data_IF_905935575954
#
_entry.id   IF_905935575954
#
_cell.length_a   1.000
_cell.length_b   1.000
_cell.length_c   1.000
_cell.angle_alpha   90.00
_cell.angle_beta   90.00
_cell.angle_gamma   90.00
#
_symmetry.space_group_name_H-M   'P 1'
#
loop_
_entity.id
_entity.type
_entity.pdbx_description
1 polymer ?
#
# COMPACT_ATOMS: atom_id res chain seq x y z
N UNK A 1 -13.82 2.77 47.17
CA UNK A 1 -12.25 2.06 46.66
C UNK A 1 -12.94 2.18 44.92
N UNK A 2 -12.74 3.19 44.13
CA UNK A 2 -12.92 2.11 42.52
C UNK A 2 -11.69 1.97 42.47
N UNK A 3 -12.17 0.81 41.76
CA UNK A 3 -11.24 -0.42 40.81
C UNK A 3 -10.08 0.35 39.97
N UNK A 4 -9.07 0.20 39.87
CA UNK A 4 -8.46 0.61 38.79
C UNK A 4 -8.41 -0.23 37.62
N UNK A 5 -9.08 0.02 36.54
CA UNK A 5 -9.26 -0.51 35.40
C UNK A 5 -7.90 -0.89 34.44
N UNK A 6 -6.87 -2.00 34.70
CA UNK A 6 -6.00 -2.39 34.36
C UNK A 6 -6.12 -2.50 33.03
N UNK A 7 -5.67 -1.02 31.95
CA UNK A 7 -5.62 -0.97 30.27
C UNK A 7 -4.55 -2.58 30.14
N UNK A 8 -5.08 -3.09 30.20
CA UNK A 8 -4.86 -4.33 29.20
C UNK A 8 -3.59 -3.71 27.88
N UNK A 9 -2.53 -3.73 28.28
CA UNK A 9 -2.00 -3.14 27.16
C UNK A 9 -1.70 -4.26 25.86
N UNK A 10 -2.50 -4.04 24.69
CA UNK A 10 -2.64 -4.94 23.91
C UNK A 10 -1.02 -5.24 23.18
N UNK A 11 -0.82 -6.32 23.22
CA UNK A 11 0.42 -6.73 22.00
C UNK A 11 0.52 -6.10 20.62
N UNK A 12 1.43 -4.81 20.32
CA UNK A 12 1.48 -3.95 19.21
C UNK A 12 1.66 -4.92 17.93
N UNK A 13 2.42 -5.85 18.43
CA UNK A 13 2.34 -7.02 16.88
C UNK A 13 1.22 -7.85 16.93
N UNK A 14 -0.19 -7.98 17.63
CA UNK A 14 -1.02 -8.56 17.44
C UNK A 14 -1.96 -7.59 16.79
N UNK A 15 -2.30 -6.59 17.94
CA UNK A 15 -3.86 -6.00 17.81
C UNK A 15 -2.80 -3.96 17.80
N UNK A 16 -3.55 -3.15 16.75
CA UNK A 16 -3.01 -2.03 16.93
C UNK A 16 -4.12 -1.02 17.63
N UNK A 17 -3.94 0.08 18.45
CA UNK A 17 -4.42 0.89 18.47
C UNK A 17 -4.53 2.45 17.45
N UNK A 18 -5.61 3.53 17.62
CA UNK A 18 -5.58 4.71 16.99
C UNK A 18 -4.09 5.42 17.26
N UNK A 19 -3.73 5.68 18.70
CA UNK A 19 -2.49 5.89 19.25
C UNK A 19 -1.14 5.55 18.38
N UNK A 20 -0.79 4.16 18.25
CA UNK A 20 0.13 3.53 17.39
C UNK A 20 -0.01 3.55 16.08
N UNK A 21 -1.00 3.83 15.34
CA UNK A 21 -1.13 4.13 14.05
C UNK A 21 -0.87 5.38 14.04
N UNK A 22 -1.40 6.64 14.84
CA UNK A 22 -0.45 8.23 14.73
C UNK A 22 0.79 8.32 15.19
N UNK A 23 1.25 7.41 15.85
CA UNK A 23 2.23 7.39 16.07
C UNK A 23 3.31 7.17 14.68
N UNK A 24 2.97 6.45 13.74
CA UNK A 24 3.58 6.51 12.48
C UNK A 24 3.71 7.82 11.45
N UNK A 25 2.60 9.44 11.80
CA UNK A 25 2.99 9.80 10.89
C UNK A 25 4.32 11.15 10.79
N UNK A 26 4.99 11.09 11.55
CA UNK A 26 6.43 11.95 10.95
C UNK A 26 7.30 10.87 9.70
N UNK A 27 7.02 9.55 10.29
CA UNK A 27 7.64 8.25 9.48
C UNK A 27 6.45 8.50 8.04
N UNK A 28 5.56 8.08 7.99
CA UNK A 28 4.61 8.56 6.91
C UNK A 28 5.23 9.62 6.02
N UNK A 29 4.80 10.82 6.72
CA UNK A 29 5.40 11.91 6.15
C UNK A 29 6.54 12.32 5.16
N UNK A 30 7.74 11.65 5.85
CA UNK A 30 8.65 11.50 5.09
C UNK A 30 8.67 10.58 3.65
N UNK A 31 7.74 9.87 3.77
CA UNK A 31 7.62 8.78 2.36
C UNK A 31 7.20 9.86 1.32
N UNK A 32 8.31 10.03 0.60
CA UNK A 32 7.19 10.48 -1.09
C UNK A 32 6.71 9.56 -1.92
N UNK A 33 5.32 9.38 -2.47
CA UNK A 33 5.06 8.82 -3.53
C UNK A 33 5.00 9.78 -4.47
N UNK A 34 6.22 9.60 -5.35
CA UNK A 34 6.63 10.22 -6.54
C UNK A 34 5.75 10.19 -7.82
N UNK A 35 5.35 11.18 -8.60
CA UNK A 35 4.21 11.13 -9.12
C UNK A 35 4.96 10.24 -11.06
N UNK A 36 6.11 10.75 -10.57
CA UNK A 36 6.90 9.83 -11.72
C UNK A 36 8.01 9.28 -10.56
N UNK A 37 7.67 7.80 -10.30
CA UNK A 37 8.32 6.54 -9.69
C UNK A 37 9.88 6.36 -10.67
N UNK A 38 10.71 6.32 -10.06
CA UNK A 38 11.89 5.44 -11.05
C UNK A 38 11.18 4.61 -11.34
N UNK A 39 12.11 3.94 -12.68
CA UNK A 39 11.82 2.42 -13.68
C UNK A 39 12.33 1.40 -12.56
N UNK A 40 12.49 1.44 -11.30
CA UNK A 40 12.36 0.15 -10.35
C UNK A 40 11.58 0.29 -9.35
N UNK A 41 11.10 1.41 -9.30
CA UNK A 41 9.39 0.99 -8.54
C UNK A 41 8.47 0.23 -8.81
N UNK A 42 7.92 -0.77 -7.92
CA UNK A 42 6.64 -1.28 -8.06
C UNK A 42 5.21 -0.11 -8.51
N UNK A 43 5.13 0.53 -7.71
CA UNK A 43 4.20 1.43 -7.95
C UNK A 43 4.29 2.16 -9.34
N UNK A 44 5.12 1.93 -10.27
CA UNK A 44 5.23 2.76 -11.22
C UNK A 44 4.56 1.76 -12.54
N UNK A 45 3.28 1.96 -12.52
CA UNK A 45 2.58 0.94 -14.16
C UNK A 45 2.93 1.96 -15.20
N UNK A 46 3.13 1.09 -16.29
CA UNK A 46 3.61 1.50 -17.81
C UNK A 46 2.84 2.14 -18.05
N UNK A 47 1.92 3.36 -17.99
CA UNK A 47 1.34 4.45 -18.76
C UNK A 47 1.82 5.48 -18.31
N UNK A 48 2.23 6.43 -19.40
CA UNK A 48 2.28 7.91 -19.12
C UNK A 48 0.70 8.31 -19.84
N UNK A 49 0.21 8.80 -18.90
CA UNK A 49 -1.04 9.47 -19.10
C UNK A 49 -0.93 10.35 -19.97
N UNK A 50 -2.10 9.99 -21.16
CA UNK A 50 -2.27 11.04 -22.65
C UNK A 50 -3.85 11.82 -22.09
N UNK A 51 -4.19 12.59 -21.22
CA UNK A 51 -5.34 13.48 -20.68
C UNK A 51 -4.80 14.71 -20.58
N UNK A 52 -5.84 15.49 -20.97
CA UNK A 52 -5.50 17.11 -20.50
C UNK A 52 -6.42 17.56 -19.76
N UNK A 53 -6.47 18.44 -18.25
CA UNK A 53 -7.46 18.81 -17.84
C UNK A 53 -6.77 20.04 -17.25
N UNK A 54 -7.46 20.75 -16.56
CA UNK A 54 -7.30 22.14 -15.73
C UNK A 54 -6.51 22.47 -14.82
N UNK A 55 -5.16 23.00 -14.31
CA UNK A 55 -4.28 22.47 -13.37
C UNK A 55 -3.00 22.59 -14.16
N UNK A 56 -2.34 24.13 -14.73
CA UNK A 56 -0.95 24.02 -15.04
C UNK A 56 0.13 24.33 -14.42
N UNK A 57 0.94 23.96 -13.02
CA UNK A 57 2.06 24.50 -13.15
C UNK A 57 2.80 24.38 -14.05
N UNK A 58 3.67 25.60 -14.08
CA UNK A 58 4.95 25.85 -14.91
C UNK A 58 6.03 25.24 -14.37
N UNK A 59 6.59 24.41 -15.40
CA UNK A 59 7.49 23.04 -15.18
C UNK A 59 9.17 23.95 -15.45
N UNK A 60 9.20 24.18 -17.17
CA UNK A 60 10.11 25.27 -17.65
C UNK A 60 10.09 26.27 -18.60
N UNK A 61 10.56 26.73 -19.33
CA UNK A 61 10.72 27.33 -20.47
C UNK A 61 12.20 26.04 -21.10
N UNK A 62 11.14 26.09 -22.52
CA UNK A 62 12.14 25.32 -23.52
C UNK A 62 11.99 26.14 -24.70
N UNK A 63 13.26 25.96 -25.57
CA UNK A 63 12.76 26.26 -27.03
C UNK A 63 11.29 25.53 -27.78
N UNK A 64 11.44 26.74 -28.69
CA UNK A 64 9.77 26.17 -29.72
C UNK A 64 9.93 25.06 -30.84
N UNK A 65 9.12 24.14 -30.50
CA UNK A 65 9.51 23.53 -31.56
C UNK A 65 8.18 23.13 -32.64
N UNK A 66 8.46 22.79 -33.83
CA UNK A 66 7.36 23.25 -34.82
C UNK A 66 5.89 22.17 -34.03
N UNK A 67 5.97 21.66 -33.35
CA UNK A 67 4.87 20.84 -33.04
C UNK A 67 4.45 21.34 -31.91
N UNK A 68 4.81 22.46 -31.35
CA UNK A 68 4.32 23.14 -30.08
C UNK A 68 3.21 23.55 -30.24
N UNK A 69 2.52 24.24 -29.46
CA UNK A 69 1.15 25.23 -29.47
C UNK A 69 1.79 26.51 -29.26
N UNK A 70 1.40 27.19 -30.20
CA UNK A 70 1.98 29.12 -30.30
C UNK A 70 1.57 29.10 -29.20
N UNK A 71 0.12 29.31 -28.60
CA UNK A 71 -0.31 29.47 -27.52
C UNK A 71 0.52 29.62 -26.31
N UNK A 72 0.98 28.61 -26.18
CA UNK A 72 1.96 28.50 -24.84
C UNK A 72 3.75 29.37 -25.43
N UNK A 73 3.45 30.04 -26.06
CA UNK A 73 4.92 31.00 -26.38
C UNK A 73 5.06 32.01 -25.51
N UNK A 74 6.01 31.88 -24.72
CA UNK A 74 6.29 33.33 -23.86
C UNK A 74 6.95 34.16 -24.48
N UNK A 75 6.26 35.37 -25.16
CA UNK A 75 6.63 36.43 -25.73
C UNK A 75 7.72 37.17 -25.26
N UNK A 76 7.61 37.95 -23.60
CA UNK A 76 8.38 38.30 -22.67
C UNK A 76 9.42 37.64 -23.01
N UNK A 77 9.96 36.27 -23.31
CA UNK A 77 11.01 35.92 -22.92
C UNK A 77 11.53 35.92 -24.25
N UNK A 78 11.18 35.43 -24.99
CA UNK A 78 11.17 35.24 -27.20
C UNK A 78 11.68 36.77 -27.02
N UNK A 79 10.95 38.22 -26.66
CA UNK A 79 11.58 39.55 -26.98
C UNK A 79 12.96 39.96 -26.53
N UNK A 80 13.37 39.08 -25.23
CA UNK A 80 14.83 39.04 -24.77
C UNK A 80 15.48 38.42 -25.51
N UNK A 81 15.84 37.17 -25.85
CA UNK A 81 16.67 35.91 -25.66
C UNK A 81 16.58 36.07 -27.78
N UNK A 82 15.37 36.86 -28.29
CA UNK A 82 15.46 36.58 -29.82
C UNK A 82 15.11 35.39 -30.47
N UNK A 83 14.88 34.26 -29.54
CA UNK A 83 14.84 32.88 -30.20
C UNK A 83 13.22 32.24 -28.99
N UNK A 84 12.29 31.98 -30.24
CA UNK A 84 10.94 31.78 -29.46
C UNK A 84 11.15 30.62 -28.58
N UNK A 85 10.17 30.65 -27.03
CA UNK A 85 10.68 29.97 -26.15
C UNK A 85 9.36 29.58 -25.42
N UNK A 86 8.73 28.49 -25.28
CA UNK A 86 7.25 28.10 -24.96
C UNK A 86 7.54 27.41 -23.57
N UNK A 87 6.37 28.16 -22.73
CA UNK A 87 6.25 27.37 -21.13
C UNK A 87 5.94 26.32 -21.43
N UNK A 88 6.49 25.17 -21.00
CA UNK A 88 5.95 23.86 -20.96
C UNK A 88 4.77 23.92 -19.24
N UNK A 89 3.55 23.50 -19.29
CA UNK A 89 3.45 23.09 -17.99
C UNK A 89 3.05 21.49 -17.69
N UNK A 90 3.05 21.38 -16.63
CA UNK A 90 2.80 19.94 -15.90
C UNK A 90 1.28 20.35 -15.15
N UNK A 91 0.67 19.29 -15.57
CA UNK A 91 -0.60 19.23 -15.18
C UNK A 91 -0.68 18.72 -13.81
N UNK A 92 -0.71 19.59 -12.34
CA UNK A 92 -1.01 18.90 -11.31
C UNK A 92 -2.47 18.32 -11.14
N UNK A 93 -2.23 17.14 -11.47
CA UNK A 93 -3.37 16.23 -11.31
C UNK A 93 -4.00 15.73 -9.75
N UNK A 94 -4.97 16.40 -9.01
CA UNK A 94 -5.00 15.90 -7.68
C UNK A 94 -5.59 14.46 -8.22
N UNK A 95 -4.90 13.82 -7.29
CA UNK A 95 -5.31 12.70 -7.46
C UNK A 95 -5.52 11.59 -6.39
N UNK A 96 -6.93 11.18 -6.30
CA UNK A 96 -7.42 10.58 -4.90
C UNK A 96 -6.87 9.30 -4.70
N UNK A 97 -6.46 9.00 -3.10
CA UNK A 97 -5.64 7.89 -3.13
C UNK A 97 -6.90 7.14 -2.34
N UNK A 98 -7.13 6.17 -2.50
CA UNK A 98 -8.03 5.30 -1.80
C UNK A 98 -7.63 3.96 -1.35
N UNK A 99 -7.19 3.90 -0.13
CA UNK A 99 -6.18 2.34 0.67
C UNK A 99 -7.51 1.84 1.23
N UNK A 100 -7.68 0.64 0.28
CA UNK A 100 -8.58 -0.75 0.81
C UNK A 100 -7.40 -1.79 1.83
N UNK A 101 -8.10 -1.58 3.07
CA UNK A 101 -7.56 -2.42 3.91
C UNK A 101 -8.37 -4.22 4.26
N UNK A 102 -7.31 -4.97 4.19
CA UNK A 102 -8.31 -6.08 5.04
C UNK A 102 -8.15 -6.60 6.29
N UNK A 103 -9.15 -6.32 7.17
CA UNK A 103 -9.17 -6.58 8.49
C UNK A 103 -10.23 -7.67 8.73
N UNK A 104 -10.19 -8.97 7.86
CA UNK A 104 -10.69 -9.95 7.84
C UNK A 104 -9.96 -11.22 8.63
N UNK A 105 -10.91 -12.23 9.49
CA UNK A 105 -10.12 -13.14 9.85
C UNK A 105 -8.36 -13.77 9.08
N UNK A 106 -8.74 -14.14 8.41
CA UNK A 106 -7.84 -14.55 7.21
C UNK A 106 -6.35 -13.71 7.11
N UNK A 107 -6.72 -12.53 7.81
CA UNK A 107 -5.26 -11.70 7.59
C UNK A 107 -5.05 -11.65 9.05
N UNK A 108 -5.54 -12.15 10.78
CA UNK A 108 -5.14 -12.71 12.12
C UNK A 108 -4.32 -13.86 12.08
N UNK A 109 -2.88 -13.31 11.15
CA UNK A 109 -2.18 -14.83 11.19
C UNK A 109 -0.60 -13.48 11.11
N UNK A 110 0.63 -14.48 12.29
CA UNK A 110 1.53 -13.33 11.83
C UNK A 110 2.99 -14.67 12.60
N UNK A 111 3.83 -15.12 12.28
CA UNK A 111 4.45 -15.87 12.91
C UNK A 111 5.99 -15.34 13.19
N UNK A 112 5.98 -14.28 13.22
CA UNK A 112 7.34 -13.84 13.60
C UNK A 112 7.17 -12.36 14.14
N UNK A 113 7.33 -11.22 13.25
CA UNK A 113 7.38 -9.95 13.77
C UNK A 113 6.00 -9.32 14.12
N UNK A 114 5.09 -9.13 13.52
CA UNK A 114 3.84 -8.58 13.62
C UNK A 114 2.85 -10.18 12.53
N UNK A 115 0.86 -9.66 13.25
CA UNK A 115 0.10 -10.39 12.55
C UNK A 115 0.15 -9.98 11.13
N UNK A 116 -0.58 -10.25 9.91
CA UNK A 116 -0.62 -9.80 8.46
C UNK A 116 -1.75 -8.34 8.57
N UNK A 117 -2.80 -8.59 9.46
CA UNK A 117 -3.68 -7.40 9.83
C UNK A 117 -2.45 -6.02 10.43
N UNK A 118 -1.52 -5.69 11.14
CA UNK A 118 -1.27 -5.30 11.84
C UNK A 118 -0.31 -4.55 10.47
N UNK A 119 0.54 -5.28 9.91
CA UNK A 119 1.39 -4.76 8.48
C UNK A 119 0.52 -3.98 7.79
N UNK A 120 -0.78 -4.59 7.74
CA UNK A 120 -1.63 -3.74 6.25
C UNK A 120 -2.13 -2.29 7.26
N UNK A 121 -2.39 -2.34 8.57
CA UNK A 121 -2.82 -1.40 9.02
C UNK A 121 -1.70 -0.10 9.24
N UNK A 122 -0.68 -0.43 9.31
CA UNK A 122 0.87 0.35 9.20
C UNK A 122 0.88 0.76 8.12
N UNK A 123 0.98 0.03 7.30
CA UNK A 123 1.64 0.64 5.59
C UNK A 123 0.58 1.47 4.91
N UNK A 124 -1.06 1.05 5.24
CA UNK A 124 -1.91 2.07 4.84
C UNK A 124 -2.15 3.55 6.06
N UNK A 125 -1.33 3.61 7.02
CA UNK A 125 -1.21 4.39 7.78
C UNK A 125 0.03 5.72 7.27
N UNK A 126 1.05 4.61 7.22
CA UNK A 126 2.10 5.61 6.52
C UNK A 126 1.92 6.01 4.61
N UNK A 127 1.32 5.40 4.33
CA UNK A 127 0.81 5.89 3.37
C UNK A 127 -0.33 6.83 3.03
N UNK A 128 -1.51 6.44 3.86
CA UNK A 128 -2.16 7.81 4.45
C UNK A 128 -1.44 9.11 4.41
N UNK A 129 -0.91 9.29 5.63
CA UNK A 129 0.22 10.49 6.00
C UNK A 129 0.90 10.91 4.82
N UNK A 130 1.78 10.42 4.11
CA UNK A 130 2.47 10.88 2.84
C UNK A 130 1.37 10.76 2.01
N UNK A 131 0.89 10.62 1.52
CA UNK A 131 -0.92 11.05 0.58
C UNK A 131 -1.28 12.52 1.31
N UNK A 132 -1.42 12.66 2.51
CA UNK A 132 -1.99 13.60 2.93
C UNK A 132 -0.86 15.12 3.50
N UNK A 133 0.29 15.17 3.40
CA UNK A 133 1.68 15.23 3.25
C UNK A 133 1.77 16.07 1.82
N UNK A 134 1.54 15.06 0.73
CA UNK A 134 1.63 15.76 -0.51
C UNK A 134 0.21 16.87 -1.24
N UNK A 135 -0.48 17.39 -0.30
CA UNK A 135 -1.83 17.62 -0.48
C UNK A 135 -2.95 16.66 -1.15
N UNK A 136 -2.65 15.68 -1.33
CA UNK A 136 -3.60 14.85 -2.36
C UNK A 136 -4.77 14.21 -1.17
N UNK A 137 -5.74 14.46 -1.37
CA UNK A 137 -7.27 13.51 -1.42
C UNK A 137 -6.72 11.94 -1.12
N UNK A 138 -6.92 11.84 0.56
CA UNK A 138 -6.98 10.52 1.11
C UNK A 138 -8.67 9.85 1.60
N UNK A 139 -8.44 8.82 1.35
CA UNK A 139 -9.86 8.10 1.81
C UNK A 139 -9.48 6.57 1.88
N UNK A 140 -10.20 5.57 2.50
CA UNK A 140 -10.08 4.14 2.34
C UNK A 140 -11.63 3.28 2.37
N UNK A 141 -11.27 1.84 2.89
CA UNK A 141 -12.11 1.36 2.70
C UNK A 141 -11.48 0.01 3.68
N UNK A 142 -12.24 -0.15 5.05
CA UNK A 142 -12.05 -1.48 5.58
C UNK A 142 -12.29 -2.14 5.67
N UNK A 143 -12.42 -3.74 5.48
CA UNK A 143 -12.69 -4.75 5.19
C UNK A 143 -12.47 -5.49 6.34
N UNK A 144 -13.78 -6.01 7.27
CA UNK A 144 -13.62 -7.11 7.92
C UNK A 144 -14.66 -8.09 7.49
N UNK A 145 -14.88 -9.06 8.34
CA UNK A 145 -15.73 -10.19 7.93
C UNK A 145 -17.42 -9.83 7.94
N UNK A 146 -17.37 -8.98 8.66
CA UNK A 146 -19.19 -8.63 9.01
C UNK A 146 -19.48 -7.60 8.22
N UNK A 147 -18.33 -6.33 7.85
CA UNK A 147 -18.84 -5.14 7.23
C UNK A 147 -17.40 -4.57 6.18
N UNK A 148 -18.00 -3.62 5.11
CA UNK A 148 -17.12 -2.50 4.37
C UNK A 148 -17.56 -1.46 4.48
N UNK A 149 -16.50 -0.65 5.46
CA UNK A 149 -16.85 0.89 5.61
C UNK A 149 -15.97 1.94 4.75
N UNK A 150 -17.05 2.85 4.25
CA UNK A 150 -16.09 3.21 3.39
C UNK A 150 -16.11 5.28 3.93
N UNK A 151 -14.54 5.44 3.33
CA UNK A 151 -14.36 7.00 3.77
C UNK A 151 -13.78 7.34 2.45
N UNK A 152 -15.17 8.30 2.09
CA UNK A 152 -14.52 9.26 0.61
C UNK A 152 -13.00 10.29 0.70
N UNK A 153 -12.35 10.29 -0.27
CA UNK A 153 -11.11 10.63 -0.50
C UNK A 153 -11.02 12.16 -0.21
N UNK A 154 -10.55 12.61 0.94
CA UNK A 154 -10.53 13.90 1.19
C UNK A 154 -9.09 14.77 1.66
N UNK A 155 -8.77 15.99 1.45
CA UNK A 155 -7.68 16.42 2.05
C UNK A 155 -8.00 16.65 3.52
N UNK A 156 -8.12 16.21 4.31
CA UNK A 156 -8.50 16.37 6.04
C UNK A 156 -7.73 15.65 7.04
N UNK A 157 -7.17 15.85 7.37
CA UNK A 157 -6.37 14.84 8.80
C UNK A 157 -7.50 14.66 9.47
N UNK A 158 -8.52 15.16 9.63
CA UNK A 158 -9.52 15.05 10.53
C UNK A 158 -11.00 13.63 9.84
N UNK A 159 -10.34 13.77 8.44
CA UNK A 159 -10.96 12.21 7.27
C UNK A 159 -9.86 11.21 7.54
N UNK A 160 -8.38 11.43 7.61
CA UNK A 160 -7.65 10.85 8.02
C UNK A 160 -7.79 9.82 8.72
N UNK A 161 -8.14 10.27 10.11
CA UNK A 161 -8.25 10.45 11.84
C UNK A 161 -9.09 9.21 11.81
N UNK A 162 -10.15 9.21 11.62
CA UNK A 162 -12.01 8.38 11.40
C UNK A 162 -11.61 7.18 10.85
N UNK A 163 -10.96 7.01 9.85
CA UNK A 163 -10.38 5.84 8.61
C UNK A 163 -9.43 5.47 9.91
N UNK A 164 -8.51 5.33 10.27
CA UNK A 164 -7.63 4.91 10.74
C UNK A 164 -8.35 4.65 12.15
N UNK A 165 -8.98 5.18 12.74
CA UNK A 165 -9.96 5.08 14.25
C UNK A 165 -10.84 3.56 13.87
N UNK A 166 -11.46 3.76 12.50
CA UNK A 166 -12.17 2.01 12.11
C UNK A 166 -11.13 1.24 11.80
N UNK A 167 -10.19 1.65 11.25
CA UNK A 167 -9.24 0.35 11.03
C UNK A 167 -8.60 -0.38 12.34
N UNK A 168 -8.13 0.70 13.25
CA UNK A 168 -7.82 0.39 14.48
C UNK A 168 -8.89 -0.57 15.32
N UNK A 169 -10.04 -0.31 14.89
CA UNK A 169 -11.32 -0.97 16.14
C UNK A 169 -11.77 -2.37 15.30
N UNK A 170 -11.47 -2.60 13.75
CA UNK A 170 -11.44 -3.73 13.22
C UNK A 170 -10.25 -4.72 13.73
N UNK A 171 -9.57 -3.62 13.50
CA UNK A 171 -7.83 -4.92 13.94
C UNK A 171 -8.13 -5.57 15.31
N UNK A 172 -8.40 -4.53 16.52
CA UNK A 172 -8.81 -5.09 17.65
C UNK A 172 -10.31 -6.33 17.67
N UNK A 173 -11.18 -5.84 16.64
CA UNK A 173 -12.17 -7.27 17.21
C UNK A 173 -11.40 -8.55 16.43
N UNK A 174 -10.36 -8.74 15.68
CA UNK A 174 -10.24 -9.82 15.46
C UNK A 174 -9.78 -10.88 16.48
N UNK A 175 -10.19 -11.89 16.72
CA UNK A 175 -9.91 -12.77 17.78
C UNK A 175 -10.38 -14.27 17.62
N UNK A 176 -9.25 -15.17 17.94
CA UNK A 176 -9.15 -16.70 17.53
C UNK A 176 -11.11 -17.21 17.73
N UNK A 177 -11.08 -16.59 18.89
CA UNK A 177 -12.65 -17.25 19.31
C UNK A 177 -13.42 -16.82 18.85
N UNK A 178 -13.70 -15.49 18.20
CA UNK A 178 -14.83 -15.19 17.62
C UNK A 178 -15.76 -15.79 16.27
N UNK A 179 -17.07 -15.98 16.85
CA UNK A 179 -17.49 -16.50 15.45
C UNK A 179 -17.63 -15.63 14.72
N UNK A 180 -17.07 -15.23 13.44
CA UNK A 180 -17.22 -14.84 12.77
C UNK A 180 -18.35 -15.18 11.87
N UNK A 181 -19.28 -14.44 10.89
CA UNK A 181 -20.25 -15.01 9.54
C UNK A 181 -19.44 -15.40 8.65
N UNK A 182 -19.99 -15.68 7.63
CA UNK A 182 -19.23 -15.98 6.61
C UNK A 182 -18.49 -14.85 6.04
N UNK A 183 -17.16 -15.04 5.66
CA UNK A 183 -16.33 -13.95 5.45
C UNK A 183 -16.81 -13.33 4.58
N UNK A 184 -16.65 -11.93 4.37
CA UNK A 184 -16.52 -10.92 3.16
C UNK A 184 -16.01 -11.18 1.64
N UNK A 185 -17.03 -11.44 0.95
CA UNK A 185 -15.93 -11.91 -0.48
C UNK A 185 -15.16 -10.60 -0.71
N UNK A 186 -14.36 -11.12 -1.41
CA UNK A 186 -13.87 -9.74 -2.68
C UNK A 186 -14.02 -9.20 -3.54
N UNK A 187 -14.97 -9.85 -4.42
CA UNK A 187 -15.98 -9.51 -5.03
C UNK A 187 -16.43 -8.41 -4.91
N UNK A 188 -17.37 -8.67 -3.25
CA UNK A 188 -18.11 -7.32 -2.60
C UNK A 188 -17.10 -5.95 -2.16
N UNK A 189 -15.69 -6.46 -1.45
CA UNK A 189 -15.25 -5.07 -1.57
C UNK A 189 -14.75 -4.81 -2.95
N UNK A 190 -14.53 -5.46 -3.70
CA UNK A 190 -13.85 -4.37 -5.09
C UNK A 190 -15.59 -3.73 -6.07
N UNK A 191 -16.68 -3.84 -5.73
CA UNK A 191 -17.69 -3.49 -6.01
C UNK A 191 -17.72 -2.28 -5.11
N UNK A 192 -17.70 -2.08 -4.15
CA UNK A 192 -17.17 -1.02 -3.16
C UNK A 192 -16.38 -0.38 -3.47
N UNK A 193 -15.02 -0.36 -3.76
CA UNK A 193 -14.26 0.55 -4.62
C UNK A 193 -14.50 0.46 -5.85
N UNK A 194 -15.07 0.12 -6.68
CA UNK A 194 -15.95 0.41 -8.33
C UNK A 194 -16.64 1.80 -8.14
N UNK A 195 -17.31 1.44 -6.62
CA UNK A 195 -18.36 2.56 -6.46
C UNK A 195 -17.93 3.67 -6.08
N UNK A 196 -17.29 3.99 -5.24
CA UNK A 196 -16.17 5.10 -4.56
C UNK A 196 -15.23 5.26 -5.46
N UNK A 197 -14.81 5.21 -6.06
CA UNK A 197 -13.51 5.09 -6.94
C UNK A 197 -13.78 4.80 -8.56
N UNK A 198 -14.53 6.45 -9.33
CA UNK A 198 -14.95 6.23 -10.29
C UNK A 198 -13.51 6.74 -11.59
N UNK A 199 -12.82 7.41 -11.47
CA UNK A 199 -11.89 7.79 -12.18
C UNK A 199 -11.06 8.57 -11.32
N UNK A 200 -9.40 8.28 -12.39
CA UNK A 200 -8.48 8.69 -11.99
C UNK A 200 -7.58 8.70 -10.23
N UNK A 201 -8.48 7.89 -9.78
CA UNK A 201 -7.96 7.23 -8.93
C UNK A 201 -6.60 6.72 -8.22
N UNK A 202 -6.22 6.63 -7.06
CA UNK A 202 -4.74 5.74 -7.11
C UNK A 202 -5.16 4.80 -6.29
N UNK A 203 -5.50 3.56 -6.34
CA UNK A 203 -6.17 2.38 -5.60
C UNK A 203 -5.23 1.78 -4.75
N UNK A 204 -4.89 1.34 -3.74
CA UNK A 204 -3.79 0.46 -3.20
C UNK A 204 -4.49 -0.69 -1.75
N UNK A 205 -4.86 -1.90 -2.82
CA UNK A 205 -5.60 -2.52 -2.08
C UNK A 205 -4.54 -3.67 -1.24
N UNK A 206 -4.85 -3.32 0.14
CA UNK A 206 -3.63 -4.59 0.92
C UNK A 206 -4.25 -5.42 1.46
N UNK A 207 -4.02 -6.74 1.37
CA UNK A 207 -4.93 -8.17 1.59
C UNK A 207 -3.86 -9.06 1.53
N UNK A 208 -4.11 -10.14 2.04
CA UNK A 208 -3.10 -11.66 1.16
C UNK A 208 -4.54 -11.91 0.31
N UNK A 209 -5.46 -11.80 0.08
CA UNK A 209 -6.16 -12.07 -1.12
C UNK A 209 -6.59 -13.37 -0.90
N UNK A 210 -7.22 -13.67 0.14
CA UNK A 210 -7.74 -15.20 0.60
C UNK A 210 -9.26 -15.40 -0.19
N UNK A 211 -9.57 -15.95 -0.69
CA UNK A 211 -11.14 -16.91 -1.48
C UNK A 211 -11.26 -15.56 -2.42
N UNK A 212 -10.93 -15.51 -3.59
CA UNK A 212 -11.43 -14.47 -4.25
C UNK A 212 -12.81 -15.51 -5.00
N UNK A 213 -13.99 -14.26 -5.15
CA UNK A 213 -14.95 -14.58 -6.33
C UNK A 213 -14.65 -14.75 -7.80
N UNK A 214 -15.30 -15.45 -8.09
CA UNK A 214 -16.08 -16.32 -9.84
C UNK A 214 -15.95 -14.40 -9.90
N UNK A 215 -16.29 -13.39 -9.81
CA UNK A 215 -16.41 -12.29 -11.02
C UNK A 215 -14.77 -11.74 -10.22
N UNK A 216 -14.15 -11.97 -9.47
CA UNK A 216 -13.11 -11.01 -8.93
C UNK A 216 -12.22 -10.37 -10.02
N UNK A 217 -11.53 -11.18 -11.11
CA UNK A 217 -11.08 -11.00 -12.06
C UNK A 217 -11.51 -9.76 -13.08
N UNK A 218 -12.47 -10.08 -13.15
CA UNK A 218 -13.88 -8.98 -14.28
C UNK A 218 -13.74 -7.24 -13.24
N UNK A 219 -13.89 -7.39 -11.94
CA UNK A 219 -14.22 -6.22 -11.17
C UNK A 219 -12.65 -5.50 -11.48
N UNK A 220 -11.94 -6.73 -10.73
CA UNK A 220 -10.00 -5.75 -10.91
C UNK A 220 -9.75 -5.00 -12.25
N UNK A 221 -10.06 -5.80 -13.55
CA UNK A 221 -10.04 -5.27 -14.67
C UNK A 221 -10.99 -4.44 -14.88
N UNK A 222 -12.24 -3.84 -14.55
CA UNK A 222 -13.34 -2.97 -14.75
C UNK A 222 -12.50 -1.78 -13.94
N UNK A 223 -12.24 -1.89 -12.74
CA UNK A 223 -11.82 -0.74 -11.81
C UNK A 223 -10.38 -0.13 -12.49
N UNK A 224 -9.17 -1.61 -12.97
CA UNK A 224 -8.25 -0.87 -13.54
C UNK A 224 -8.62 0.16 -14.63
N UNK A 225 -9.44 -0.34 -15.56
CA UNK A 225 -9.69 0.65 -16.99
C UNK A 225 -9.39 2.29 -17.01
N UNK A 226 -10.16 3.05 -15.26
CA UNK A 226 -10.56 4.42 -14.94
C UNK A 226 -9.13 4.83 -14.17
N UNK A 227 -8.73 3.85 -13.34
CA UNK A 227 -7.94 4.19 -11.73
C UNK A 227 -6.67 3.45 -12.26
N UNK A 228 -5.75 4.01 -11.89
CA UNK A 228 -4.57 2.81 -11.14
C UNK A 228 -4.63 2.32 -10.13
N UNK A 229 -3.82 0.68 -10.17
CA UNK A 229 -4.74 -0.48 -9.39
C UNK A 229 -3.34 -0.90 -9.03
N UNK A 230 -3.20 -0.81 -7.62
CA UNK A 230 -1.88 -1.68 -6.83
C UNK A 230 -2.36 -2.41 -6.12
N UNK A 231 -2.28 -4.12 -6.23
CA UNK A 231 -2.42 -4.78 -5.23
C UNK A 231 -1.02 -5.44 -4.32
N UNK A 232 -1.56 -5.37 -3.26
CA UNK A 232 -0.13 -5.51 -2.59
C UNK A 232 -0.45 -6.74 -0.93
N UNK A 233 -0.18 -7.74 -1.70
CA UNK A 233 -0.17 -8.98 -1.03
C UNK A 233 0.44 -9.04 0.07
N UNK A 234 0.11 -8.98 1.25
CA UNK A 234 0.59 -9.25 2.58
C UNK A 234 0.64 -10.69 2.81
N UNK A 235 2.08 -10.93 3.01
CA UNK A 235 1.74 -12.13 3.53
C UNK A 235 2.69 -12.81 4.88
N UNK A 236 3.27 -14.09 5.03
CA UNK A 236 3.93 -14.58 6.26
C UNK A 236 4.93 -15.38 6.06
N UNK A 237 6.23 -15.66 6.58
CA UNK A 237 7.09 -16.06 6.03
C UNK A 237 6.77 -17.73 6.29
N UNK A 238 6.05 -18.23 7.07
CA UNK A 238 5.40 -19.07 7.37
C UNK A 238 4.41 -19.84 6.20
N UNK A 239 3.76 -19.10 5.89
CA UNK A 239 3.18 -19.04 4.85
C UNK A 239 3.97 -19.93 3.35
N UNK A 240 5.33 -19.36 3.48
CA UNK A 240 5.88 -19.44 1.71
C UNK A 240 6.60 -20.93 2.15
N UNK A 241 7.44 -21.30 3.11
CA UNK A 241 7.78 -22.15 4.15
C UNK A 241 7.81 -22.41 5.26
N UNK A 242 6.86 -24.10 5.16
CA UNK A 242 6.80 -24.65 6.77
C UNK A 242 8.04 -25.14 7.20
N UNK A 243 8.46 -24.82 8.51
CA UNK A 243 9.12 -25.93 9.16
C UNK A 243 9.07 -27.41 8.67
N UNK A 244 10.13 -28.19 9.20
CA UNK A 244 9.76 -29.65 9.07
C UNK A 244 8.74 -30.64 10.08
N UNK A 245 8.85 -29.70 11.19
CA UNK A 245 8.54 -30.01 12.89
C UNK A 245 7.65 -29.46 13.62
N UNK A 246 6.87 -28.53 12.83
CA UNK A 246 5.73 -27.63 13.13
C UNK A 246 4.20 -28.38 13.38
N UNK A 247 4.31 -28.64 14.68
CA UNK A 247 2.70 -29.14 14.77
C UNK A 247 1.82 -27.88 15.78
N UNK A 248 0.68 -27.64 15.15
CA UNK A 248 0.09 -26.46 15.38
C UNK A 248 -1.64 -26.76 15.24
N UNK A 249 -2.37 -26.26 15.89
CA UNK A 249 -3.55 -25.97 15.70
C UNK A 249 -3.80 -24.73 15.22
N UNK A 250 -4.17 -24.55 14.18
CA UNK A 250 -4.95 -23.31 13.41
C UNK A 250 -7.01 -23.38 13.75
N UNK A 251 -7.25 -22.14 13.66
CA UNK A 251 -8.26 -21.98 14.11
C UNK A 251 -8.76 -20.41 12.49
N UNK A 252 -10.15 -20.70 12.21
CA UNK A 252 -10.66 -19.49 11.27
C UNK A 252 -11.94 -19.03 12.15
N UNK A 253 -11.68 -19.05 13.37
CA UNK A 253 -12.90 -18.43 14.28
C UNK A 253 -13.95 -19.74 13.92
N UNK A 254 -14.35 -21.02 13.33
CA UNK A 254 -15.40 -21.75 13.23
C UNK A 254 -15.01 -23.32 13.15
N UNK A 255 -13.81 -23.27 13.00
CA UNK A 255 -13.03 -24.84 12.52
C UNK A 255 -11.32 -24.21 13.26
N UNK A 256 -11.39 -25.85 13.87
CA UNK A 256 -10.20 -25.95 14.33
C UNK A 256 -9.16 -27.42 13.20
N UNK A 257 -8.26 -26.94 12.56
CA UNK A 257 -7.35 -27.97 12.36
C UNK A 257 -6.19 -28.54 12.94
N UNK A 258 -5.82 -29.08 12.92
CA UNK A 258 -4.68 -29.68 13.33
C UNK A 258 -3.60 -30.20 12.14
N UNK A 259 -2.90 -29.06 12.14
CA UNK A 259 -1.41 -29.87 11.28
C UNK A 259 -0.06 -30.14 11.65
N UNK A 260 0.31 -31.10 11.20
CA UNK A 260 1.82 -31.63 11.56
C UNK A 260 2.34 -31.73 10.39
N UNK A 261 3.54 -30.55 10.16
CA UNK A 261 4.43 -30.46 9.16
C UNK A 261 5.49 -31.73 8.73
N UNK A 262 5.71 -32.11 10.00
CA UNK A 262 6.85 -34.40 9.67
C UNK A 262 6.11 -34.66 8.91
N UNK A 263 4.70 -34.48 8.40
CA UNK A 263 3.78 -35.29 7.27
C UNK A 263 4.21 -34.32 6.01
N UNK A 264 4.89 -34.89 5.15
CA UNK A 264 5.81 -33.87 3.96
C UNK A 264 4.17 -33.88 3.14
N UNK A 265 3.69 -34.94 2.94
CA UNK A 265 2.44 -34.73 2.21
C UNK A 265 1.18 -32.97 2.56
N UNK A 266 1.14 -33.70 3.99
CA UNK A 266 0.48 -31.95 4.90
C UNK A 266 0.80 -30.79 4.50
N UNK A 267 2.40 -30.78 4.44
CA UNK A 267 3.41 -29.62 3.78
C UNK A 267 3.14 -28.82 2.48
N UNK A 268 3.15 -30.41 2.15
CA UNK A 268 3.22 -29.49 0.94
C UNK A 268 1.87 -29.37 0.46
N UNK A 269 0.88 -29.68 0.49
CA UNK A 269 -0.71 -29.43 0.31
C UNK A 269 -0.62 -28.09 0.80
N UNK A 270 -0.05 -27.49 1.82
CA UNK A 270 -0.12 -26.27 2.52
C UNK A 270 0.89 -25.08 1.84
N UNK A 271 1.90 -25.61 1.35
CA UNK A 271 2.66 -24.74 0.49
C UNK A 271 2.20 -24.46 -0.46
N UNK A 272 1.31 -25.57 -1.59
CA UNK A 272 0.85 -25.21 -2.71
C UNK A 272 -0.07 -24.77 -2.62
N UNK A 273 -1.46 -24.27 -1.44
CA UNK A 273 -2.24 -23.08 -1.69
C UNK A 273 -1.72 -21.74 -1.54
N UNK A 274 -0.68 -21.46 -0.49
CA UNK A 274 0.30 -20.15 -1.11
C UNK A 274 0.94 -19.96 -2.03
N UNK A 275 1.53 -21.07 -3.21
CA UNK A 275 1.90 -20.70 -4.14
C UNK A 275 0.88 -20.67 -5.43
N UNK A 276 -0.35 -21.13 -4.93
CA UNK A 276 -1.31 -20.75 -6.49
C UNK A 276 -2.05 -19.49 -5.92
N UNK A 277 -1.82 -19.05 -4.70
CA UNK A 277 -2.44 -17.83 -4.76
C UNK A 277 -1.59 -16.46 -5.31
N UNK A 278 -0.09 -17.01 -4.99
CA UNK A 278 0.80 -16.14 -5.67
C UNK A 278 0.76 -15.90 -7.23
N UNK A 279 0.26 -17.65 -7.79
CA UNK A 279 0.79 -17.44 -9.11
C UNK A 279 -0.83 -16.79 -9.90
N UNK A 280 -1.63 -16.96 -9.07
CA UNK A 280 -2.96 -16.31 -9.24
C UNK A 280 -2.79 -14.91 -9.21
N UNK A 281 -1.94 -13.84 -8.27
CA UNK A 281 -2.05 -12.38 -8.04
C UNK A 281 -1.02 -12.62 -9.63
N UNK A 282 -0.04 -12.80 -10.20
CA UNK A 282 0.89 -12.51 -10.73
C UNK A 282 0.40 -12.64 -12.56
N UNK A 283 -0.36 -14.45 -12.47
CA UNK A 283 -1.84 -13.57 -13.61
C UNK A 283 -2.62 -12.45 -13.55
N UNK A 284 -3.04 -12.02 -12.91
CA UNK A 284 -4.19 -10.64 -12.67
C UNK A 284 -2.76 -9.50 -12.89
N UNK A 285 -1.60 -9.74 -12.29
CA UNK A 285 -0.72 -8.53 -12.71
C UNK A 285 -0.70 -8.41 -14.33
N UNK A 286 -0.46 -9.18 -15.06
CA UNK A 286 0.16 -9.79 -16.39
C UNK A 286 -0.94 -9.24 -17.16
N UNK A 287 -2.28 -9.63 -16.91
CA UNK A 287 -3.11 -9.78 -17.81
C UNK A 287 -4.11 -8.37 -17.92
N UNK A 288 -4.42 -8.25 -16.68
CA UNK A 288 -4.86 -6.76 -16.47
C UNK A 288 -3.94 -5.68 -16.33
N UNK A 289 -2.85 -5.75 -16.12
CA UNK A 289 -1.72 -4.64 -16.16
C UNK A 289 -1.83 -4.08 -14.69
N UNK A 290 -2.15 -4.33 -13.64
CA UNK A 290 -2.08 -4.26 -12.11
C UNK A 290 -0.97 -4.39 -11.54
N UNK A 291 -0.50 -3.30 -10.69
CA UNK A 291 0.40 -2.87 -10.19
C UNK A 291 0.63 -4.34 -9.25
N UNK A 292 1.61 -5.22 -8.74
CA UNK A 292 1.74 -6.00 -7.59
C UNK A 292 3.01 -5.70 -7.01
N UNK A 293 2.84 -5.67 -5.79
CA UNK A 293 3.83 -5.78 -4.33
C UNK A 293 3.70 -6.43 -3.39
N UNK A 294 4.24 -6.97 -2.73
CA UNK A 294 4.74 -7.79 -1.55
C UNK A 294 5.01 -7.19 -0.53
N UNK A 295 4.24 -6.90 0.95
CA UNK A 295 4.30 -7.00 2.04
C UNK A 295 4.94 -8.25 3.06
N UNK A 296 6.06 -8.89 3.72
CA UNK A 296 5.57 -9.42 4.79
C UNK A 296 5.57 -8.81 6.41
N UNK A 297 4.59 -9.74 7.02
CA UNK A 297 4.58 -9.77 8.17
C UNK A 297 5.47 -9.87 9.08
N UNK A 298 6.74 -10.39 8.49
CA UNK A 298 7.99 -10.78 9.26
C UNK A 298 8.86 -10.34 9.40
N UNK A 299 8.87 -9.22 8.97
CA UNK A 299 9.51 -7.99 9.32
C UNK A 299 8.87 -6.29 9.51
N UNK A 300 9.86 -5.34 9.97
CA UNK A 300 9.33 -4.28 10.09
C UNK A 300 8.29 -3.55 8.72
N UNK A 301 7.25 -3.19 8.76
CA UNK A 301 6.56 -2.29 7.30
C UNK A 301 7.49 -1.08 6.96
N UNK A 302 7.81 -0.22 7.49
CA UNK A 302 8.40 0.91 7.32
C UNK A 302 9.99 0.51 5.76
N UNK A 303 11.01 -0.17 6.58
CA UNK A 303 11.61 -0.92 5.48
C UNK A 303 11.26 -1.16 4.21
N UNK A 304 10.19 -1.96 4.34
CA UNK A 304 9.83 -2.56 3.21
C UNK A 304 9.08 -1.70 2.13
N UNK A 305 8.06 -0.96 2.65
CA UNK A 305 7.40 0.33 2.12
C UNK A 305 8.85 1.29 1.41
N UNK A 306 9.91 1.60 1.54
CA UNK A 306 10.72 2.55 1.50
C UNK A 306 11.68 1.78 0.23
N UNK A 307 11.35 0.28 0.20
CA UNK A 307 11.84 -0.36 -0.73
C UNK A 307 10.83 -0.44 -1.69
N UNK A 308 9.84 -0.32 -1.89
CA UNK A 308 8.90 -0.62 -3.05
C UNK A 308 8.46 1.33 -3.60
N UNK A 309 8.85 1.84 -2.78
CA UNK A 309 8.56 3.01 -3.06
C UNK A 309 9.77 3.68 -3.94
N UNK A 310 11.48 2.26 -3.50
CA UNK A 310 12.47 3.14 -4.34
C UNK A 310 13.19 4.04 -3.81
N UNK A 311 13.36 4.33 -2.08
CA UNK A 311 13.68 5.04 -1.48
C UNK A 311 15.03 4.51 -0.84
N UNK A 312 15.64 5.18 -0.76
CA UNK A 312 17.18 4.54 0.08
C UNK A 312 16.82 4.39 1.49
N UNK A 313 17.37 3.19 1.91
CA UNK A 313 17.21 2.49 3.21
C UNK A 313 18.05 3.11 4.23
N UNK A 314 17.26 3.79 5.38
CA UNK A 314 17.84 4.86 6.70
C UNK A 314 19.61 3.73 7.01
N UNK A 315 20.10 3.12 5.84
CA UNK A 315 21.20 2.45 6.64
C UNK A 315 22.43 3.32 5.98
N UNK A 316 21.94 3.42 4.41
CA UNK A 316 23.53 3.88 3.88
C UNK A 316 23.97 5.52 3.55
N UNK A 317 23.80 6.29 4.36
CA UNK A 317 23.97 7.62 4.88
C UNK A 317 24.79 8.19 6.17
N UNK A 318 25.68 6.70 5.92
CA UNK A 318 26.81 6.91 7.51
C UNK A 318 28.23 6.41 6.96
N UNK A 319 28.53 5.97 6.16
CA UNK A 319 30.06 5.49 5.87
C UNK A 319 30.78 6.19 5.18
N UNK A 320 30.23 7.14 4.92
CA UNK A 320 31.53 8.11 3.22
C UNK A 320 31.86 9.19 4.20
N UNK A 321 32.51 9.41 5.33
CA UNK A 321 33.30 9.90 5.58
C UNK A 321 34.25 9.71 6.78
N UNK A 322 35.28 9.67 6.22
CA UNK A 322 36.76 9.46 6.63
C UNK A 322 37.46 8.49 5.96
N UNK A 323 38.19 9.18 4.93
CA UNK A 323 39.30 8.97 4.11
C UNK A 323 40.26 9.89 3.80
N UNK A 324 40.57 10.63 4.09
CA UNK A 324 41.45 11.55 3.52
C UNK A 324 43.38 11.11 3.09
N UNK A 325 43.64 10.91 2.63
CA UNK A 325 44.76 10.21 2.98
C UNK A 325 45.86 11.29 2.74
N UNK A 326 46.73 11.90 4.52
CA UNK A 326 47.98 12.65 4.07
C UNK A 326 48.92 12.63 3.35
N UNK A 327 48.93 13.51 2.37
CA UNK A 327 49.83 13.29 1.64
C UNK A 327 51.44 14.00 2.73
N UNK A 328 52.00 13.01 2.87
CA UNK A 328 53.40 13.08 3.16
C UNK A 328 54.84 13.48 2.12
N UNK A 329 54.70 14.83 1.67
CA UNK A 329 55.97 14.99 0.95
C UNK A 329 57.23 14.33 1.72
N UNK A 330 58.08 14.30 0.72
CA UNK A 330 59.86 14.45 1.11
C UNK A 330 60.53 15.04 1.07
N UNK A 331 61.57 15.11 1.58
CA UNK A 331 62.85 16.17 1.48
C UNK A 331 63.48 15.14 -0.11
#
# INVERSE_FOLDING_TARGET
MPGSTERTTLDPRVHLDLAQLTALEPQGRRLRLLPRQPARSVLNGRHGSHLRGRGLDFLELRDYQPSDDVRNIDWRVTARTGTPHVRVFTEERDRPALLVVDQRMSMFFGSRHAMKSVTAAEAAALLGFAVLEQGDRVGGIVVSDEAVEEFRPRRSRAQLMRYLSALAQANQALHPQRKAPAPTSLDRVLTSVARLASRDHLIILLSDFDVPGPRTEALLGAIRRHNDLMLVAVSDPLSERLPDDLACVATDGQRHARFDTSDADQRRALESVARERRQQLERWSRQLGVGLASLSAGSPTLPQLRTLLGLPSEGAAGSDAGNDPATGGPR
#
